data_IF_806810406993
#
_entry.id   IF_806810406993
#
_cell.length_a   1.000
_cell.length_b   1.000
_cell.length_c   1.000
_cell.angle_alpha   90.00
_cell.angle_beta   90.00
_cell.angle_gamma   90.00
#
_symmetry.space_group_name_H-M   'P 1'
#
loop_
_entity.id
_entity.type
_entity.pdbx_description
1 polymer ?
#
# COMPACT_ATOMS: atom_id res chain seq x y z
N UNK A 1 37.83 3.73 -26.41
CA UNK A 1 37.38 4.59 -25.26
C UNK A 1 36.60 4.05 -24.33
N UNK A 2 37.06 4.02 -22.89
CA UNK A 2 36.15 2.75 -22.46
C UNK A 2 35.51 3.61 -21.17
N UNK A 3 35.19 3.38 -20.21
CA UNK A 3 34.32 4.20 -18.85
C UNK A 3 35.42 3.90 -18.31
N UNK A 4 35.11 5.27 -17.21
CA UNK A 4 36.60 5.02 -15.97
C UNK A 4 35.76 4.52 -14.93
N UNK A 5 36.47 3.96 -14.25
CA UNK A 5 36.15 2.99 -12.86
C UNK A 5 35.48 4.43 -12.21
N UNK A 6 36.11 5.27 -12.14
CA UNK A 6 35.29 7.02 -11.10
C UNK A 6 34.35 7.07 -11.76
N UNK A 7 33.61 7.28 -12.83
CA UNK A 7 32.07 7.30 -13.15
C UNK A 7 31.14 6.28 -12.64
N UNK A 8 31.44 5.24 -12.69
CA UNK A 8 31.00 3.68 -11.94
C UNK A 8 30.95 3.88 -10.90
N UNK A 9 31.73 4.55 -10.10
CA UNK A 9 31.95 4.14 -8.38
C UNK A 9 30.35 6.15 -8.25
N UNK A 10 30.66 6.79 -8.80
CA UNK A 10 29.76 7.86 -8.45
C UNK A 10 28.47 7.14 -8.44
N UNK A 11 28.09 6.74 -10.06
CA UNK A 11 26.85 6.00 -9.86
C UNK A 11 26.47 5.18 -9.15
N UNK A 12 27.49 3.99 -8.59
CA UNK A 12 27.06 2.98 -7.64
C UNK A 12 26.62 3.98 -6.24
N UNK A 13 27.25 4.81 -5.80
CA UNK A 13 27.26 5.63 -4.85
C UNK A 13 25.61 6.46 -5.11
N UNK A 14 25.52 6.26 -5.87
CA UNK A 14 24.55 7.91 -6.02
C UNK A 14 23.03 6.64 -5.99
N UNK A 15 22.95 5.74 -6.51
CA UNK A 15 21.64 4.09 -6.61
C UNK A 15 21.88 3.82 -4.84
N UNK A 16 22.98 3.31 -4.44
CA UNK A 16 23.23 2.95 -2.87
C UNK A 16 22.18 4.26 -2.22
N UNK A 17 22.06 5.59 -2.36
CA UNK A 17 21.38 6.21 -1.55
C UNK A 17 19.68 6.27 -1.89
N UNK A 18 19.43 6.25 -3.17
CA UNK A 18 18.46 5.98 -3.82
C UNK A 18 17.88 4.86 -3.02
N UNK A 19 18.48 3.81 -3.53
CA UNK A 19 17.86 2.39 -2.66
C UNK A 19 17.62 2.41 -1.15
N UNK A 20 18.33 3.19 -0.40
CA UNK A 20 18.41 3.21 1.26
C UNK A 20 17.19 3.90 1.67
N UNK A 21 16.75 4.89 0.60
CA UNK A 21 15.64 6.10 0.91
C UNK A 21 14.15 5.02 0.43
N UNK A 22 14.38 4.68 -0.90
CA UNK A 22 13.63 3.81 -1.71
C UNK A 22 12.87 2.38 -1.01
N UNK A 23 13.56 1.71 -0.49
CA UNK A 23 13.49 0.62 -0.09
C UNK A 23 12.18 0.67 1.52
N UNK A 24 12.44 1.55 2.42
CA UNK A 24 11.76 1.47 3.60
C UNK A 24 10.79 2.28 3.29
N UNK A 25 10.40 3.30 2.21
CA UNK A 25 9.26 4.01 2.05
C UNK A 25 8.66 3.49 1.36
N UNK A 26 9.05 2.26 0.17
CA UNK A 26 7.99 1.56 -0.70
C UNK A 26 7.49 0.22 0.12
N UNK A 27 7.99 -0.18 1.31
CA UNK A 27 7.33 -0.77 2.20
C UNK A 27 6.52 -0.33 3.38
N UNK A 28 6.88 0.95 3.56
CA UNK A 28 5.69 1.41 4.28
C UNK A 28 4.29 1.72 3.38
N UNK A 29 4.99 2.34 2.02
CA UNK A 29 3.53 2.72 1.04
C UNK A 29 2.68 1.13 0.94
N UNK A 30 3.58 -0.18 0.59
CA UNK A 30 2.69 -0.96 0.74
C UNK A 30 1.60 -1.39 1.84
N UNK A 31 2.31 -1.12 2.94
CA UNK A 31 1.44 -1.31 4.00
C UNK A 31 0.27 -0.51 5.09
N UNK A 32 0.56 1.22 3.86
CA UNK A 32 -0.54 2.17 4.17
C UNK A 32 -1.75 1.51 2.97
N UNK A 33 -1.25 0.95 1.84
CA UNK A 33 -2.04 0.55 0.84
C UNK A 33 -2.97 -0.51 1.37
N UNK A 34 -2.80 -1.72 1.63
CA UNK A 34 -3.08 -2.72 1.95
C UNK A 34 -3.68 -2.43 3.50
N UNK A 35 -3.91 -1.26 4.31
CA UNK A 35 -4.72 -0.81 5.54
C UNK A 35 -5.94 0.25 4.89
N UNK A 36 -5.24 0.85 3.78
CA UNK A 36 -6.43 1.22 3.17
C UNK A 36 -7.55 0.77 2.52
N UNK A 37 -7.08 -0.34 1.78
CA UNK A 37 -7.95 -1.16 1.17
C UNK A 37 -8.98 -1.95 2.21
N UNK A 38 -8.38 -2.06 3.51
CA UNK A 38 -8.85 -3.55 4.20
C UNK A 38 -10.21 -2.50 4.82
N UNK A 39 -9.39 -0.86 5.14
CA UNK A 39 -10.38 0.29 5.65
C UNK A 39 -11.73 0.56 4.72
N UNK A 40 -11.34 0.76 3.75
CA UNK A 40 -12.00 0.58 2.69
C UNK A 40 -13.18 -0.36 2.51
N UNK A 41 -12.46 -2.01 2.43
CA UNK A 41 -13.44 -2.79 2.53
C UNK A 41 -14.46 -3.17 3.68
N UNK A 42 -14.18 -2.81 4.63
CA UNK A 42 -15.13 -2.30 5.97
C UNK A 42 -16.13 -1.31 5.84
N UNK A 43 -15.56 -0.26 5.38
CA UNK A 43 -16.76 0.51 5.05
C UNK A 43 -18.07 0.08 4.09
N UNK A 44 -17.42 -0.61 3.26
CA UNK A 44 -18.29 -1.50 2.03
C UNK A 44 -19.44 -2.19 3.49
N UNK A 45 -18.75 -3.28 3.70
CA UNK A 45 -19.87 -4.13 4.19
C UNK A 45 -20.31 -2.93 5.14
N UNK A 46 -19.64 -2.40 6.35
CA UNK A 46 -21.03 -1.48 6.98
C UNK A 46 -21.80 -0.96 6.35
N UNK A 47 -21.65 -0.38 4.62
CA UNK A 47 -22.39 0.18 4.01
C UNK A 47 -23.91 -0.75 3.37
N UNK A 48 -23.49 -2.15 3.57
CA UNK A 48 -24.02 -3.26 2.77
C UNK A 48 -25.39 -3.23 3.88
N UNK A 49 -24.58 -3.75 5.21
CA UNK A 49 -25.12 -4.25 6.46
C UNK A 49 -26.01 -2.88 7.04
N UNK A 50 -25.77 -2.18 7.10
CA UNK A 50 -26.35 -0.52 7.30
C UNK A 50 -28.10 -0.42 5.99
N UNK A 51 -27.45 -0.58 4.77
CA UNK A 51 -28.58 -0.91 3.60
C UNK A 51 -29.85 -1.97 4.12
N UNK A 52 -29.27 -3.24 4.38
CA UNK A 52 -29.64 -4.49 3.99
C UNK A 52 -30.89 -4.07 5.87
N UNK A 53 -30.17 -3.78 6.74
CA UNK A 53 -31.27 -2.79 7.96
C UNK A 53 -32.15 -2.08 7.65
N UNK A 54 -31.85 -1.58 6.74
CA UNK A 54 -32.64 -0.17 6.49
C UNK A 54 -33.94 -0.97 5.50
N UNK A 55 -33.45 -1.90 4.96
CA UNK A 55 -34.50 -2.56 3.91
C UNK A 55 -35.72 -3.88 5.05
N UNK A 56 -35.06 -4.36 5.62
CA UNK A 56 -35.71 -5.26 6.05
C UNK A 56 -35.67 -5.03 7.73
N UNK A 57 -35.60 -4.50 8.48
CA UNK A 57 -35.83 -3.97 10.64
C UNK A 57 -34.71 -5.29 10.69
N UNK A 58 -34.47 -6.49 9.61
CA UNK A 58 -33.76 -7.58 10.72
C UNK A 58 -32.21 -7.16 10.27
N UNK A 59 -31.19 -7.69 10.76
CA UNK A 59 -29.89 -7.90 10.56
C UNK A 59 -30.25 -9.55 9.81
N UNK A 60 -29.80 -9.93 8.73
CA UNK A 60 -29.96 -10.98 8.22
C UNK A 60 -28.76 -11.62 9.04
N UNK A 61 -29.22 -12.39 10.15
CA UNK A 61 -28.07 -13.31 10.48
C UNK A 61 -27.71 -14.57 9.65
N UNK A 62 -26.52 -13.99 8.75
CA UNK A 62 -25.68 -15.02 8.12
C UNK A 62 -24.72 -15.14 8.11
N UNK A 63 -24.04 -16.00 9.44
CA UNK A 63 -23.38 -16.49 9.84
C UNK A 63 -24.00 -17.94 10.49
#
# INVERSE_FOLDING_TARGET
KGFTLVELMIVVAIIGILAAIAIPQFAAYRQRAFNSAAQSDLRNFKTVMETDFADYQEYDDAL
#
